data_IF_874803363745
#
_entry.id   IF_874803363745
#
_cell.length_a   1.000
_cell.length_b   1.000
_cell.length_c   1.000
_cell.angle_alpha   90.00
_cell.angle_beta   90.00
_cell.angle_gamma   90.00
#
_symmetry.space_group_name_H-M   'P 1'
#
loop_
_entity.id
_entity.type
_entity.pdbx_description
1 polymer ?
#
# COMPACT_ATOMS: atom_id res chain seq x y z
N UNK A 1 16.87 48.35 -7.93
CA UNK A 1 17.62 46.95 -8.72
C UNK A 1 17.73 46.02 -6.82
N UNK A 2 16.63 45.23 -6.88
CA UNK A 2 16.44 44.16 -5.72
C UNK A 2 17.06 43.13 -5.75
N UNK A 3 18.02 42.71 -4.86
CA UNK A 3 18.72 41.47 -4.77
C UNK A 3 17.47 40.29 -5.03
N UNK A 4 17.45 39.03 -5.55
CA UNK A 4 16.74 38.12 -5.73
C UNK A 4 16.85 37.66 -3.55
N UNK A 5 15.82 37.89 -2.99
CA UNK A 5 15.31 36.68 -2.03
C UNK A 5 15.46 35.09 -2.22
N UNK A 6 17.11 34.95 -1.77
CA UNK A 6 17.10 33.88 -1.55
C UNK A 6 16.57 32.58 -0.61
N UNK A 7 15.41 31.70 -1.37
CA UNK A 7 14.46 31.23 -0.15
C UNK A 7 15.32 29.95 0.28
N UNK A 8 15.40 30.06 1.54
CA UNK A 8 16.25 28.79 2.17
C UNK A 8 16.13 28.16 1.69
N UNK A 9 17.00 26.61 1.50
CA UNK A 9 17.16 25.49 1.20
C UNK A 9 15.89 24.29 1.62
N UNK A 10 16.25 24.71 2.87
CA UNK A 10 15.46 24.10 3.51
C UNK A 10 13.83 24.28 3.35
N UNK A 11 13.41 25.93 2.97
CA UNK A 11 11.91 25.71 3.02
C UNK A 11 11.58 25.32 1.39
N UNK A 12 12.32 25.12 0.67
CA UNK A 12 12.31 24.44 -0.69
C UNK A 12 11.50 22.98 -0.49
N UNK A 13 12.57 22.13 0.32
CA UNK A 13 12.51 20.98 1.20
C UNK A 13 11.34 20.25 1.63
N UNK A 14 11.08 21.30 2.48
CA UNK A 14 9.52 21.24 3.77
C UNK A 14 8.05 21.02 2.39
N UNK A 15 8.95 22.26 1.49
CA UNK A 15 7.38 22.75 0.33
C UNK A 15 7.22 21.35 -0.01
N UNK A 16 8.31 21.03 -0.89
CA UNK A 16 8.45 19.52 -1.86
C UNK A 16 8.18 17.86 -1.18
N UNK A 17 8.60 18.20 0.11
CA UNK A 17 7.78 16.77 1.13
C UNK A 17 6.48 16.88 1.43
N UNK A 18 5.67 18.23 1.27
CA UNK A 18 4.58 18.48 1.92
C UNK A 18 3.54 18.32 0.51
N UNK A 19 4.01 18.78 -0.68
CA UNK A 19 3.52 17.94 -1.83
C UNK A 19 3.22 17.03 -2.10
N UNK A 20 4.75 16.21 -2.35
CA UNK A 20 4.82 14.71 -2.30
C UNK A 20 3.84 14.05 -1.68
N UNK A 21 3.54 14.30 -0.38
CA UNK A 21 3.17 13.59 0.88
C UNK A 21 1.58 13.76 0.70
N UNK A 22 0.97 14.78 -0.17
CA UNK A 22 -0.23 14.85 -0.01
C UNK A 22 -0.66 14.22 -1.84
N UNK A 23 0.14 13.92 -2.55
CA UNK A 23 -0.31 13.24 -3.99
C UNK A 23 -0.09 12.02 -3.37
N UNK A 24 0.93 11.15 -2.32
CA UNK A 24 0.40 10.08 -2.29
C UNK A 24 -0.41 10.07 -1.23
N UNK A 25 -0.88 10.66 -0.37
CA UNK A 25 -2.11 10.18 0.36
C UNK A 25 -3.57 10.23 -0.70
N UNK A 26 -3.69 11.46 -1.67
CA UNK A 26 -4.20 11.11 -2.30
C UNK A 26 -4.56 9.88 -3.45
N UNK A 27 -3.19 9.93 -3.80
CA UNK A 27 -3.57 7.93 -4.38
C UNK A 27 -4.13 7.19 -3.57
N UNK A 28 -3.97 6.58 -2.13
CA UNK A 28 -4.03 6.28 -1.57
C UNK A 28 -5.93 6.08 -1.13
N UNK A 29 -5.74 7.08 -1.15
CA UNK A 29 -7.33 7.69 -1.12
C UNK A 29 -8.55 7.58 -2.10
N UNK A 30 -7.80 7.81 -3.19
CA UNK A 30 -8.16 7.97 -4.72
C UNK A 30 -8.63 6.42 -5.19
N UNK A 31 -7.93 5.59 -4.55
CA UNK A 31 -8.02 4.03 -4.92
C UNK A 31 -6.56 3.89 -6.17
N UNK A 32 -5.53 4.42 -6.36
CA UNK A 32 -4.83 4.27 -7.39
C UNK A 32 -3.99 3.20 -6.51
N UNK A 33 -3.34 2.92 -5.26
CA UNK A 33 -2.47 2.28 -4.51
C UNK A 33 -1.46 2.38 -4.49
N UNK A 34 -0.91 1.11 -4.14
CA UNK A 34 1.18 1.13 -3.58
C UNK A 34 1.88 1.60 -5.18
N UNK A 35 1.04 1.12 -6.23
CA UNK A 35 2.05 1.39 -7.44
C UNK A 35 2.11 3.33 -7.64
N UNK A 36 1.09 3.61 -7.48
CA UNK A 36 1.34 5.05 -7.53
C UNK A 36 2.23 5.51 -6.44
N UNK A 37 1.88 5.01 -5.26
CA UNK A 37 2.84 5.73 -4.21
C UNK A 37 4.39 5.69 -4.51
N UNK A 38 4.61 4.25 -5.07
CA UNK A 38 6.29 4.13 -5.34
C UNK A 38 6.34 4.71 -6.56
N UNK A 39 5.64 5.33 -7.51
CA UNK A 39 5.76 6.28 -9.04
C UNK A 39 6.57 7.65 -8.32
N UNK A 40 5.40 7.79 -7.09
CA UNK A 40 5.61 9.08 -6.80
C UNK A 40 6.99 9.48 -5.64
N UNK A 41 7.29 8.43 -5.00
CA UNK A 41 8.31 7.63 -4.40
C UNK A 41 9.58 8.00 -5.10
N UNK A 42 9.90 7.26 -6.12
CA UNK A 42 10.91 7.24 -7.24
C UNK A 42 10.96 8.36 -7.85
N UNK A 43 10.27 9.30 -8.54
CA UNK A 43 9.96 10.58 -8.95
C UNK A 43 10.64 11.67 -7.82
N UNK A 44 10.48 11.43 -6.35
CA UNK A 44 10.95 12.75 -5.72
C UNK A 44 12.47 12.36 -5.01
N UNK A 45 12.47 10.66 -5.06
CA UNK A 45 13.89 10.57 -4.65
C UNK A 45 15.26 10.49 -5.84
N UNK A 46 14.66 10.44 -7.04
CA UNK A 46 15.49 9.96 -7.98
C UNK A 46 15.78 8.83 -8.11
N UNK A 47 15.35 7.88 -7.58
CA UNK A 47 15.75 6.39 -7.85
C UNK A 47 14.74 5.33 -8.33
N UNK A 48 14.90 4.05 -8.42
CA UNK A 48 13.44 3.86 -8.42
C UNK A 48 13.37 3.04 -7.20
N UNK A 49 12.02 2.99 -6.95
CA UNK A 49 11.46 2.34 -5.54
C UNK A 49 10.60 0.69 -5.83
N UNK A 50 10.39 0.12 -5.10
CA UNK A 50 9.55 -1.11 -4.80
C UNK A 50 8.79 -0.86 -3.32
N UNK A 51 7.85 -1.08 -3.35
CA UNK A 51 6.87 -1.18 -2.16
C UNK A 51 7.17 -2.82 -1.89
N UNK A 52 7.11 -3.32 -0.31
CA UNK A 52 6.57 -4.75 -0.34
C UNK A 52 5.65 -4.56 0.60
N UNK A 53 4.90 -5.21 0.92
CA UNK A 53 3.58 -5.39 2.02
C UNK A 53 3.14 -6.97 1.82
N UNK A 54 4.15 -7.99 2.49
CA UNK A 54 3.67 -9.51 2.95
C UNK A 54 1.96 -9.56 3.25
N UNK A 55 1.71 -8.44 4.02
CA UNK A 55 0.45 -8.87 4.43
C UNK A 55 -0.63 -8.43 3.64
N UNK A 56 -0.68 -7.26 2.62
CA UNK A 56 -1.71 -7.46 1.42
C UNK A 56 -1.17 -8.74 0.71
N UNK A 57 0.28 -9.51 0.27
CA UNK A 57 0.20 -9.93 -0.80
C UNK A 57 0.71 -9.60 -1.63
N UNK A 58 1.18 -7.65 -1.60
CA UNK A 58 1.82 -6.85 -2.64
C UNK A 58 3.07 -6.52 -2.12
N UNK A 59 3.69 -6.79 -3.65
CA UNK A 59 4.58 -6.04 -3.93
C UNK A 59 4.71 -5.56 -5.04
N UNK A 60 5.44 -4.08 -5.22
CA UNK A 60 4.98 -3.38 -6.66
C UNK A 60 6.38 -2.39 -6.56
N UNK A 61 6.35 -1.97 -7.82
CA UNK A 61 7.79 -1.19 -8.31
C UNK A 61 6.89 0.22 -9.03
N UNK A 62 8.02 1.54 -9.20
CA UNK A 62 7.71 2.19 -10.08
C UNK A 62 7.29 2.17 -11.30
N UNK A 63 6.67 1.73 -12.42
CA UNK A 63 6.47 1.80 -13.72
C UNK A 63 8.58 2.29 -14.37
N UNK A 64 8.93 0.99 -15.10
CA UNK A 64 10.27 0.85 -15.61
C UNK A 64 10.98 0.12 -14.78
N UNK A 65 11.22 0.14 -13.47
CA UNK A 65 12.26 -0.03 -12.61
C UNK A 65 11.88 -1.88 -13.08
N UNK A 66 13.80 -2.55 -13.27
CA UNK A 66 13.52 -3.56 -12.91
C UNK A 66 14.23 -4.26 -11.85
N UNK A 67 13.48 -4.86 -11.41
CA UNK A 67 13.52 -5.65 -9.84
C UNK A 67 12.65 -7.19 -9.89
N UNK A 68 13.46 -8.20 -9.60
CA UNK A 68 12.87 -9.13 -8.71
C UNK A 68 12.37 -9.19 -7.67
N UNK A 69 10.88 -8.92 -7.95
CA UNK A 69 10.02 -8.83 -7.26
C UNK A 69 10.04 -9.87 -5.64
N UNK A 70 10.10 -11.06 -6.68
CA UNK A 70 10.51 -12.58 -5.94
C UNK A 70 11.23 -12.80 -4.99
N UNK A 71 12.31 -12.15 -4.73
CA UNK A 71 13.39 -12.06 -4.15
C UNK A 71 12.82 -10.68 -3.45
N UNK A 72 12.75 -9.51 -3.20
CA UNK A 72 12.03 -8.49 -2.43
C UNK A 72 10.90 -9.02 -1.65
N UNK A 73 10.01 -9.75 -2.21
CA UNK A 73 8.98 -10.25 -1.57
C UNK A 73 9.22 -11.24 -0.54
N UNK A 74 10.28 -12.49 -0.66
CA UNK A 74 11.25 -13.05 0.09
C UNK A 74 12.10 -12.01 1.38
N UNK A 75 12.91 -11.25 0.81
CA UNK A 75 13.39 -10.94 1.77
C UNK A 75 12.03 -9.36 2.76
N UNK A 76 11.38 -9.27 2.72
CA UNK A 76 10.50 -8.37 3.32
C UNK A 76 9.40 -9.67 4.03
N UNK A 77 9.74 -10.99 3.88
CA UNK A 77 9.09 -11.50 5.08
C UNK A 77 10.23 -12.41 5.96
N UNK A 78 11.16 -12.38 5.91
CA UNK A 78 12.24 -13.34 6.80
C UNK A 78 12.92 -11.92 7.35
N UNK A 79 12.76 -11.98 8.95
CA UNK A 79 13.24 -11.38 9.79
C UNK A 79 15.34 -11.41 9.44
N UNK A 80 15.84 -10.56 9.62
CA UNK A 80 17.22 -10.29 10.22
C UNK A 80 18.01 -10.90 8.50
N UNK A 81 17.48 -10.85 7.73
CA UNK A 81 18.47 -11.19 6.36
C UNK A 81 19.31 -9.64 6.10
N UNK A 82 20.53 -10.55 5.22
CA UNK A 82 21.02 -9.52 4.51
C UNK A 82 20.25 -8.49 3.77
N UNK A 83 20.58 -7.57 3.19
CA UNK A 83 20.21 -6.89 2.22
C UNK A 83 19.94 -7.13 0.91
N UNK A 84 19.17 -7.59 0.23
CA UNK A 84 19.10 -8.01 -1.39
C UNK A 84 20.63 -7.04 -2.05
N UNK A 85 21.16 -7.22 -3.14
CA UNK A 85 22.02 -6.83 -3.88
C UNK A 85 21.16 -5.89 -4.77
N UNK A 86 21.11 -4.82 -4.86
CA UNK A 86 20.60 -3.57 -5.88
C UNK A 86 19.37 -3.09 -5.32
N UNK A 87 19.46 -3.08 -3.54
CA UNK A 87 18.95 -2.28 -2.86
C UNK A 87 19.75 -1.42 -2.31
N UNK A 88 19.37 0.00 -2.51
CA UNK A 88 20.40 1.15 -1.73
C UNK A 88 20.09 1.58 -0.52
N UNK A 89 18.87 1.54 -0.44
CA UNK A 89 18.12 2.18 1.21
C UNK A 89 17.27 1.44 1.48
N UNK A 90 16.38 1.36 2.59
CA UNK A 90 15.68 0.61 2.96
C UNK A 90 14.60 1.16 3.99
N UNK A 91 13.28 1.95 3.99
CA UNK A 91 12.41 1.96 5.03
C UNK A 91 11.55 1.49 5.36
N UNK A 92 11.49 0.79 6.60
CA UNK A 92 10.59 0.08 7.12
C UNK A 92 9.06 0.49 7.04
N UNK A 93 7.96 -0.31 6.64
CA UNK A 93 6.25 0.26 6.78
C UNK A 93 6.10 -0.42 8.44
N UNK A 94 6.12 0.11 9.41
CA UNK A 94 5.65 -0.39 10.67
C UNK A 94 4.25 0.44 11.12
N UNK A 95 3.49 -0.65 12.11
CA UNK A 95 2.32 0.04 12.67
C UNK A 95 2.50 -0.28 14.16
N UNK A 96 2.51 0.83 14.92
CA UNK A 96 3.51 0.54 16.03
C UNK A 96 4.44 0.03 16.39
N UNK A 97 4.92 -1.33 17.13
CA UNK A 97 6.02 -1.54 16.82
C UNK A 97 6.32 -3.08 16.21
N UNK A 98 5.39 -3.28 15.52
CA UNK A 98 5.26 -4.20 14.48
C UNK A 98 5.87 -3.95 12.76
N UNK A 99 6.85 -4.69 12.10
CA UNK A 99 6.99 -4.21 10.83
C UNK A 99 6.27 -4.94 10.01
N UNK A 100 5.44 -4.41 8.90
CA UNK A 100 4.50 -4.97 8.37
C UNK A 100 4.65 -4.65 6.79
N UNK A 101 5.98 -4.26 6.26
CA UNK A 101 6.69 -4.26 5.35
C UNK A 101 7.52 -3.55 5.12
N UNK A 102 8.11 -3.01 3.59
CA UNK A 102 9.35 -2.49 3.76
C UNK A 102 8.90 -1.30 2.35
N UNK A 103 9.55 0.08 2.15
CA UNK A 103 10.09 0.86 1.01
C UNK A 103 11.08 0.63 0.73
N UNK A 104 11.69 0.06 -0.33
CA UNK A 104 13.24 -0.34 -1.05
C UNK A 104 13.37 0.85 -2.03
N UNK A 105 14.61 1.61 -1.92
CA UNK A 105 15.20 2.43 -3.21
C UNK A 105 15.93 1.22 -3.73
N UNK A 106 15.96 1.06 -5.16
CA UNK A 106 17.09 0.32 -6.08
C UNK A 106 18.07 0.94 -6.65
N UNK A 107 19.07 0.27 -6.83
CA UNK A 107 20.40 0.92 -7.35
C UNK A 107 21.10 0.45 -6.59
N UNK A 108 22.84 1.96 -7.04
CA UNK A 108 23.62 2.20 -6.27
C UNK A 108 23.12 2.93 -5.22
N UNK A 109 23.66 2.55 -3.51
CA UNK A 109 24.01 3.87 -2.73
C UNK A 109 24.40 5.01 -2.83
N UNK A 110 25.66 5.58 -3.51
CA UNK A 110 25.82 6.45 -4.22
C UNK A 110 25.14 7.43 -5.16
N UNK A 111 23.96 6.79 -5.99
CA UNK A 111 23.43 7.64 -6.25
C UNK A 111 22.21 8.17 -5.96
N UNK A 112 21.91 7.54 -4.42
CA UNK A 112 20.64 8.50 -4.04
C UNK A 112 20.94 10.04 -3.40
N UNK A 113 20.38 10.47 -3.79
CA UNK A 113 19.84 12.13 -3.45
C UNK A 113 20.06 12.24 -1.64
N UNK A 114 20.78 13.39 -1.33
CA UNK A 114 20.57 13.73 -0.14
C UNK A 114 19.69 13.57 0.91
N UNK A 115 18.13 13.84 0.21
CA UNK A 115 16.39 13.97 0.43
C UNK A 115 16.26 12.31 0.53
N UNK A 116 16.56 11.27 -0.37
CA UNK A 116 15.62 10.23 -0.93
C UNK A 116 15.12 10.01 0.33
N UNK A 117 15.77 9.59 1.52
CA UNK A 117 15.48 9.07 2.59
C UNK A 117 13.95 9.56 3.22
N UNK A 118 14.18 10.58 3.12
CA UNK A 118 13.17 11.67 3.53
C UNK A 118 11.75 10.80 2.65
N UNK A 119 11.76 11.39 1.50
CA UNK A 119 10.76 10.99 0.12
C UNK A 119 10.30 8.98 0.84
N UNK A 120 11.27 8.40 1.04
CA UNK A 120 10.74 6.89 0.95
C UNK A 120 9.99 6.91 2.49
N UNK A 121 10.49 7.33 3.84
CA UNK A 121 9.39 7.46 4.83
C UNK A 121 8.52 8.23 4.40
N UNK A 122 8.06 9.22 3.61
CA UNK A 122 7.00 9.48 2.78
C UNK A 122 6.11 8.32 2.72
N UNK A 123 6.57 7.76 1.41
CA UNK A 123 6.46 6.56 0.98
C UNK A 123 5.72 5.36 2.23
N UNK A 124 6.75 5.34 3.01
CA UNK A 124 6.16 4.46 4.31
C UNK A 124 4.75 4.44 4.69
N UNK A 125 4.78 5.56 5.12
CA UNK A 125 3.46 6.43 5.67
C UNK A 125 2.25 6.42 4.72
N UNK A 126 2.38 6.81 3.84
CA UNK A 126 1.72 6.53 2.59
C UNK A 126 1.05 4.56 2.53
N UNK A 127 2.07 3.80 2.56
CA UNK A 127 1.82 2.83 2.35
C UNK A 127 0.98 2.00 3.85
N UNK A 128 1.00 2.70 4.89
CA UNK A 128 0.75 1.95 5.99
C UNK A 128 -0.77 2.57 5.94
N UNK A 129 -1.04 3.80 5.40
CA UNK A 129 -2.52 4.05 5.02
C UNK A 129 -3.22 3.38 4.23
N UNK A 130 -2.52 2.99 3.10
CA UNK A 130 -3.06 2.00 2.25
C UNK A 130 -3.44 0.54 3.01
N UNK A 131 -2.75 0.20 3.86
CA UNK A 131 -3.00 -1.06 4.54
C UNK A 131 -4.12 -0.72 5.28
N UNK A 132 -3.74 0.23 6.48
CA UNK A 132 -5.40 0.11 7.04
C UNK A 132 -6.32 0.29 6.29
N UNK A 133 -6.65 0.99 4.70
CA UNK A 133 -7.83 1.22 3.55
C UNK A 133 -8.52 -0.44 3.84
N UNK A 134 -7.37 -0.92 3.55
CA UNK A 134 -7.73 -2.57 2.41
C UNK A 134 -8.53 -3.02 4.36
N UNK A 135 -7.08 -3.42 5.13
CA UNK A 135 -7.65 -3.98 6.46
C UNK A 135 -9.78 -3.43 6.68
N UNK A 136 -9.94 -2.20 6.61
CA UNK A 136 -10.47 -2.10 7.26
C UNK A 136 -12.06 -2.12 6.07
N UNK A 137 -11.68 -2.01 4.63
CA UNK A 137 -12.48 -2.57 3.63
C UNK A 137 -13.00 -4.17 4.08
N UNK A 138 -11.74 -5.20 4.03
CA UNK A 138 -11.71 -6.54 4.35
C UNK A 138 -12.74 -6.54 5.58
N UNK A 139 -12.30 -5.67 6.60
CA UNK A 139 -13.61 -6.04 7.87
C UNK A 139 -15.00 -5.55 7.84
N UNK A 140 -15.33 -4.59 7.08
CA UNK A 140 -17.01 -4.29 6.13
C UNK A 140 -17.33 -5.10 5.61
N UNK A 141 -16.52 -5.79 4.81
CA UNK A 141 -16.90 -6.84 3.64
C UNK A 141 -16.97 -8.22 4.80
N UNK A 142 -16.41 -8.78 5.67
CA UNK A 142 -16.59 -9.44 6.33
C UNK A 142 -17.91 -9.76 7.30
N UNK A 143 -17.90 -8.09 8.09
CA UNK A 143 -19.30 -8.19 8.70
C UNK A 143 -20.69 -8.24 8.12
N UNK A 144 -20.76 -7.43 6.57
CA UNK A 144 -21.69 -8.10 6.06
C UNK A 144 -21.85 -9.16 5.36
N UNK A 145 -21.08 -9.63 5.59
CA UNK A 145 -20.80 -11.59 4.91
C UNK A 145 -22.01 -12.06 6.57
N UNK A 146 -21.45 -12.03 7.68
CA UNK A 146 -21.65 -12.24 8.21
C UNK A 146 -22.99 -11.92 8.87
N UNK A 147 -23.26 -11.04 8.87
CA UNK A 147 -24.83 -10.33 9.11
C UNK A 147 -26.14 -10.83 8.18
N UNK A 148 -25.16 -11.27 6.71
CA UNK A 148 -26.36 -12.00 5.95
C UNK A 148 -26.25 -13.14 6.07
N UNK A 149 -25.06 -14.12 6.20
CA UNK A 149 -25.85 -15.09 6.76
C UNK A 149 -26.20 -15.52 7.70
N UNK A 150 -26.03 -14.81 9.09
CA UNK A 150 -27.21 -15.07 10.03
C UNK A 150 -28.57 -14.95 9.71
N UNK A 151 -28.82 -13.58 9.06
CA UNK A 151 -30.51 -13.71 7.96
C UNK A 151 -31.03 -14.51 7.46
N UNK A 152 -30.26 -15.36 6.70
CA UNK A 152 -30.61 -16.25 6.43
C UNK A 152 -31.04 -17.71 6.98
N UNK A 153 -30.12 -17.60 8.38
CA UNK A 153 -30.11 -18.79 9.22
C UNK A 153 -31.35 -18.17 9.96
N UNK A 154 -31.72 -17.08 10.66
CA UNK A 154 -32.53 -16.59 11.52
C UNK A 154 -34.65 -16.72 10.72
N UNK A 155 -34.25 -16.52 9.49
CA UNK A 155 -35.92 -15.85 8.20
C UNK A 155 -35.84 -17.12 7.28
N UNK A 156 -35.13 -18.16 7.22
CA UNK A 156 -35.37 -19.09 5.71
C UNK A 156 -36.44 -18.57 5.07
N UNK A 157 -37.96 -19.20 5.52
CA UNK A 157 -39.16 -18.91 4.66
C UNK A 157 -39.59 -17.38 4.05
N UNK A 158 -38.42 -15.89 4.84
CA UNK A 158 -39.13 -14.64 4.68
C UNK A 158 -38.50 -14.19 3.52
N UNK A 159 -37.68 -14.47 3.27
CA UNK A 159 -36.59 -14.41 2.09
C UNK A 159 -36.85 -14.47 0.79
N UNK A 160 -37.29 -13.20 0.13
CA UNK A 160 -36.89 -14.12 -1.42
C UNK A 160 -35.58 -14.69 -2.23
N UNK A 161 -36.26 -15.43 -3.21
CA UNK A 161 -34.98 -16.29 -3.28
C UNK A 161 -34.26 -15.57 -4.23
N UNK A 162 -34.85 -14.91 -5.31
CA UNK A 162 -34.04 -14.22 -6.50
C UNK A 162 -33.46 -12.72 -5.53
N UNK A 163 -33.75 -11.98 -4.30
CA UNK A 163 -32.96 -11.34 -3.65
C UNK A 163 -31.44 -11.83 -3.34
N UNK A 164 -31.81 -12.58 -2.45
CA UNK A 164 -31.26 -13.72 -1.82
C UNK A 164 -29.94 -13.92 -3.08
N UNK A 165 -30.31 -14.31 -3.87
CA UNK A 165 -29.00 -14.71 -5.26
C UNK A 165 -28.34 -13.54 -5.29
N UNK A 166 -28.84 -12.43 -5.53
CA UNK A 166 -28.22 -11.06 -5.97
C UNK A 166 -27.65 -10.28 -5.06
N UNK A 167 -28.12 -10.51 -3.94
CA UNK A 167 -27.33 -9.91 -2.51
C UNK A 167 -26.56 -10.68 -2.38
N UNK A 168 -26.42 -12.28 -2.41
CA UNK A 168 -25.11 -12.78 -2.54
C UNK A 168 -24.04 -12.84 -3.33
N UNK A 169 -24.34 -12.48 -4.88
CA UNK A 169 -23.55 -12.28 -5.71
C UNK A 169 -22.95 -10.89 -5.84
N UNK A 170 -23.38 -10.27 -4.61
CA UNK A 170 -22.62 -8.35 -4.38
C UNK A 170 -21.64 -8.40 -3.38
N UNK A 171 -21.84 -10.11 -2.53
CA UNK A 171 -20.69 -10.19 -1.68
C UNK A 171 -19.81 -10.87 -2.23
N UNK A 172 -19.67 -11.41 -3.43
CA UNK A 172 -18.46 -12.03 -3.52
C UNK A 172 -19.30 -13.56 -3.30
N UNK A 173 -20.30 -13.72 -3.07
CA UNK A 173 -20.36 -15.51 -2.65
C UNK A 173 -21.55 -16.20 -3.99
N UNK A 174 -20.88 -17.25 -4.79
CA UNK A 174 -21.64 -18.11 -5.55
C UNK A 174 -22.82 -19.09 -5.02
N UNK A 175 -23.91 -18.41 -5.04
CA UNK A 175 -24.96 -19.05 -4.65
C UNK A 175 -25.57 -20.58 -5.74
N UNK A 176 -25.16 -19.91 -6.80
CA UNK A 176 -25.70 -21.07 -7.81
C UNK A 176 -24.97 -22.29 -8.10
N UNK A 177 -24.30 -22.67 -7.36
CA UNK A 177 -23.67 -23.90 -7.37
C UNK A 177 -24.22 -24.06 -5.46
N UNK A 178 -25.29 -24.26 -5.33
CA UNK A 178 -25.68 -24.37 -3.47
C UNK A 178 -24.51 -24.13 -2.55
N UNK A 179 -24.78 -23.72 -1.68
CA UNK A 179 -24.28 -23.64 -0.27
C UNK A 179 -24.28 -24.69 0.59
N UNK A 180 -23.29 -25.32 1.04
CA UNK A 180 -23.38 -26.16 2.32
C UNK A 180 -23.04 -25.06 3.70
N UNK A 181 -24.14 -25.56 4.39
CA UNK A 181 -23.61 -24.83 5.88
C UNK A 181 -23.40 -26.19 6.73
N UNK A 182 -21.94 -26.26 7.05
CA UNK A 182 -21.90 -26.88 8.01
C UNK A 182 -21.95 -26.32 9.20
#
# INVERSE_FOLDING_TARGET
>A
MEAPVSVPRHATLVERLRGVHLEMVDAVLGGDGLGRVAELAADAAGSDVAIVVPRLGAAVTNPGAEADLSVLRRYAGERGKERPPGVAAEVPISSGDEVIGHVLALGEPEALTEDALEFLHLAAVASLTEVAVEEAKEEVEQNLRGSFLEELRAKPDELDPHEVVRRAARLGCDLARGAVVL
#
